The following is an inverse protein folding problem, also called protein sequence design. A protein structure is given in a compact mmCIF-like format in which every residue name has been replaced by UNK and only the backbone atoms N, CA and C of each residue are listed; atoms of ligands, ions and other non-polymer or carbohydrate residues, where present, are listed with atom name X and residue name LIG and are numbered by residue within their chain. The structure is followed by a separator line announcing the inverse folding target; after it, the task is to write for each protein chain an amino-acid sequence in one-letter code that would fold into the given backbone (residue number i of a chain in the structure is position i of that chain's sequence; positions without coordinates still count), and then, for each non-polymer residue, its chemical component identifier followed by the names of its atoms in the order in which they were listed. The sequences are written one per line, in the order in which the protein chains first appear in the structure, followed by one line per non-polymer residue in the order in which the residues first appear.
data_IF_606355613300
#
_entry.id   IF_606355613300
#
_cell.length_a   1.000
_cell.length_b   1.000
_cell.length_c   1.000
_cell.angle_alpha   90.00
_cell.angle_beta   90.00
_cell.angle_gamma   90.00
#
_symmetry.space_group_name_H-M   'P 1'
#
loop_
_entity.id
_entity.type
_entity.pdbx_description
1 polymer ?
#
# COMPACT_ATOMS: atom_id res chain seq x y z
N UNK A 1 -3.50 -3.83 -0.10
CA UNK A 1 -4.48 -4.59 -1.16
C UNK A 1 -4.59 -3.86 -2.10
N UNK A 2 -4.66 -4.43 -3.13
CA UNK A 2 -5.28 -3.95 -4.55
C UNK A 2 -6.16 -4.37 -5.27
N UNK A 3 -7.26 -3.68 -5.36
CA UNK A 3 -8.29 -4.08 -5.98
C UNK A 3 -8.65 -2.92 -7.47
N UNK A 4 -8.76 -4.69 -8.50
CA UNK A 4 -9.22 -4.23 -9.52
C UNK A 4 -10.36 -3.21 -10.05
N UNK A 5 -10.60 -2.04 -10.17
CA UNK A 5 -11.21 -1.09 -10.43
C UNK A 5 -12.86 -1.42 -11.51
N UNK A 6 -12.00 -2.60 -12.44
CA UNK A 6 -13.05 -2.80 -13.07
C UNK A 6 -13.79 -4.69 -12.86
N UNK A 7 -12.94 -5.45 -12.24
CA UNK A 7 -13.84 -6.58 -12.02
C UNK A 7 -13.79 -6.67 -10.18
N UNK A 8 -13.80 -5.61 -9.49
CA UNK A 8 -14.00 -6.18 -8.32
C UNK A 8 -12.99 -6.87 -7.57
N UNK A 9 -12.28 -7.33 -8.23
CA UNK A 9 -11.35 -8.83 -7.54
C UNK A 9 -10.32 -7.65 -6.65
N UNK A 10 -9.75 -8.86 -5.54
CA UNK A 10 -8.63 -8.13 -4.47
C UNK A 10 -7.42 -8.83 -4.14
N UNK A 11 -6.40 -8.51 -4.37
CA UNK A 11 -5.29 -9.00 -4.08
C UNK A 11 -4.42 -8.50 -3.17
N UNK A 12 -3.99 -9.46 -2.25
CA UNK A 12 -3.47 -8.69 -1.02
C UNK A 12 -1.90 -9.67 -1.64
N UNK A 13 -1.14 -8.65 -1.11
CA UNK A 13 0.21 -8.31 -1.09
C UNK A 13 1.02 -7.78 0.53
N UNK A 14 2.22 -7.79 0.04
CA UNK A 14 3.14 -7.34 0.67
C UNK A 14 4.64 -6.40 0.50
N UNK A 15 5.10 -5.54 0.77
CA UNK A 15 6.39 -5.35 0.10
C UNK A 15 7.15 -5.01 1.27
N UNK A 16 8.08 -5.20 1.42
CA UNK A 16 9.43 -4.82 3.00
C UNK A 16 9.70 -3.42 2.53
N UNK A 17 9.77 -2.73 1.38
CA UNK A 17 10.49 -1.73 1.14
C UNK A 17 9.08 -0.60 1.33
N UNK A 18 8.11 -0.90 0.74
CA UNK A 18 6.94 0.40 1.55
C UNK A 18 6.76 0.29 2.62
N UNK A 19 7.11 -0.96 3.57
CA UNK A 19 6.84 -1.12 5.10
C UNK A 19 7.86 0.33 5.42
N UNK A 20 9.29 -0.23 5.35
CA UNK A 20 10.04 0.63 5.51
C UNK A 20 9.99 1.97 5.41
N UNK A 21 9.67 2.18 4.20
CA UNK A 21 9.50 3.85 4.05
C UNK A 21 8.65 4.17 5.11
N UNK A 22 7.60 3.76 4.77
CA UNK A 22 6.20 4.42 5.96
C UNK A 22 6.84 4.69 7.70
N UNK A 23 7.09 3.36 8.08
CA UNK A 23 8.16 3.75 9.45
C UNK A 23 8.92 5.21 9.34
N UNK A 24 9.72 4.91 8.33
CA UNK A 24 11.12 6.34 7.84
C UNK A 24 9.99 7.36 7.49
N UNK A 25 8.94 7.60 7.34
CA UNK A 25 8.12 8.92 7.12
C UNK A 25 7.88 9.22 8.53
N UNK A 26 7.31 8.43 9.51
CA UNK A 26 6.99 8.81 10.61
C UNK A 26 7.68 9.00 11.28
N UNK A 27 8.91 8.49 11.52
CA UNK A 27 9.89 8.95 12.45
C UNK A 27 10.36 10.44 12.07
N UNK A 28 10.51 10.52 10.67
CA UNK A 28 11.28 11.77 10.50
C UNK A 28 10.12 13.26 10.26
N UNK A 29 8.79 13.10 11.12
CA UNK A 29 7.52 13.93 11.93
C UNK A 29 7.55 13.48 13.44
N UNK A 30 8.51 12.76 13.65
CA UNK A 30 8.98 12.66 15.19
C UNK A 30 8.12 11.91 15.53
N UNK A 31 7.26 10.50 14.80
CA UNK A 31 5.35 10.48 15.47
C UNK A 31 6.68 8.52 15.14
N UNK A 32 5.19 7.86 15.52
CA UNK A 32 5.47 6.42 15.59
C UNK A 32 4.40 5.98 15.15
N UNK A 33 4.68 5.08 14.03
CA UNK A 33 3.65 4.15 12.92
C UNK A 33 3.45 2.97 13.95
N UNK A 34 1.68 3.54 14.69
CA UNK A 34 1.30 2.18 14.65
C UNK A 34 0.47 1.38 14.09
N UNK A 35 0.02 1.97 12.97
CA UNK A 35 -0.94 1.32 12.42
C UNK A 35 -0.88 2.16 10.94
N UNK A 36 -1.69 1.53 10.17
CA UNK A 36 -1.92 1.99 8.54
C UNK A 36 -2.61 1.55 7.34
N UNK A 37 -3.31 1.60 6.62
CA UNK A 37 -4.34 1.06 5.41
C UNK A 37 -3.57 1.37 4.13
N UNK A 38 -3.11 0.44 3.56
CA UNK A 38 -2.82 0.86 2.49
C UNK A 38 -3.88 -0.10 1.44
N UNK A 39 -4.13 0.43 0.30
CA UNK A 39 -5.23 0.29 -0.96
C UNK A 39 -4.67 1.09 -2.12
N UNK A 40 -4.21 0.21 -3.31
CA UNK A 40 -4.21 0.62 -4.45
C UNK A 40 -5.28 0.22 -5.35
N UNK A 41 -6.04 1.61 -5.90
CA UNK A 41 -7.09 0.79 -7.09
C UNK A 41 -6.01 0.76 -8.41
N UNK A 42 -5.91 -0.68 -9.14
CA UNK A 42 -5.59 -1.25 -10.34
C UNK A 42 -6.47 -1.24 -11.36
N UNK A 43 -5.64 -1.43 -12.70
CA UNK A 43 -6.37 -1.90 -13.75
C UNK A 43 -5.75 -2.86 -14.59
N UNK A 44 -5.82 -3.38 -15.16
CA UNK A 44 -5.52 -3.95 -16.15
C UNK A 44 -4.45 -3.28 -17.14
N UNK A 45 -2.80 -3.44 -17.00
CA UNK A 45 -2.77 -2.98 -17.96
C UNK A 45 -2.92 -3.90 -19.72
N UNK A 46 -3.39 -2.82 -20.53
CA UNK A 46 -3.44 -3.11 -21.94
C UNK A 46 -2.30 -2.89 -22.63
N UNK A 47 -1.62 -4.47 -23.00
CA UNK A 47 -0.48 -4.22 -23.88
C UNK A 47 -0.79 -3.83 -25.14
#
# INVERSE_FOLDING_TARGET
HMVNVDSGEVIEFFDEDIEKLQHAIAAKHGVELVDHNLVLYVRKKTK
#
